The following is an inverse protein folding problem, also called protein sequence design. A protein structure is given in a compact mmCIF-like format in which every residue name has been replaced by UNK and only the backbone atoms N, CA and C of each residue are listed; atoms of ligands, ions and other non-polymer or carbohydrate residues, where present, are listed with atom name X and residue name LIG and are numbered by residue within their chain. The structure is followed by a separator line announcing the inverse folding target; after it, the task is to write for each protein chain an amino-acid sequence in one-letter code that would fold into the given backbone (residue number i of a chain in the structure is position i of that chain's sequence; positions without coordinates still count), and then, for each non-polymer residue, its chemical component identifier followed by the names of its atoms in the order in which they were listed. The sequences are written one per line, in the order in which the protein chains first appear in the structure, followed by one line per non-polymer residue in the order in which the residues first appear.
data_IF_397412214938
#
_entry.id   IF_397412214938
#
_cell.length_a   1.000
_cell.length_b   1.000
_cell.length_c   1.000
_cell.angle_alpha   90.00
_cell.angle_beta   90.00
_cell.angle_gamma   90.00
#
_symmetry.space_group_name_H-M   'P 1'
#
loop_
_entity.id
_entity.type
_entity.pdbx_description
1 polymer ?
#
# COMPACT_ATOMS: atom_id res chain seq x y z
N UNK A 1 4.41 -25.60 8.14
CA UNK A 1 4.65 -25.23 6.78
C UNK A 1 3.83 -25.04 6.34
N UNK A 2 3.24 -23.18 5.95
CA UNK A 2 2.94 -22.44 5.28
C UNK A 2 3.10 -22.42 4.25
N UNK A 3 2.92 -23.17 2.73
CA UNK A 3 3.53 -22.74 2.06
C UNK A 3 2.44 -21.19 1.28
N UNK A 4 2.76 -20.23 0.49
CA UNK A 4 2.06 -19.85 -0.06
C UNK A 4 2.16 -20.10 -1.47
N UNK A 5 1.52 -21.09 -2.14
CA UNK A 5 1.51 -21.05 -3.76
C UNK A 5 0.76 -19.85 -4.82
N UNK A 6 1.83 -19.38 -4.98
CA UNK A 6 1.23 -18.04 -6.07
C UNK A 6 1.35 -18.75 -7.53
N UNK A 7 0.38 -18.65 -8.38
CA UNK A 7 0.46 -19.28 -9.58
C UNK A 7 0.66 -17.94 -10.53
N UNK A 8 2.35 -17.59 -10.39
CA UNK A 8 2.14 -16.69 -11.57
C UNK A 8 2.71 -17.29 -13.36
N UNK A 9 2.00 -16.77 -14.22
CA UNK A 9 2.43 -16.85 -15.35
C UNK A 9 3.18 -15.90 -16.14
N UNK A 10 4.16 -16.55 -16.96
CA UNK A 10 4.70 -15.78 -17.09
C UNK A 10 4.60 -14.25 -18.52
N UNK A 11 5.27 -13.15 -18.36
CA UNK A 11 5.01 -12.61 -19.47
C UNK A 11 5.89 -11.43 -18.98
N UNK A 12 7.09 -10.86 -19.27
CA UNK A 12 8.16 -9.40 -19.37
C UNK A 12 6.63 -8.33 -20.04
N UNK A 13 6.15 -7.08 -19.29
CA UNK A 13 6.39 -5.91 -19.95
C UNK A 13 6.42 -4.88 -18.48
N UNK A 14 7.40 -4.09 -18.62
CA UNK A 14 8.13 -2.70 -17.61
C UNK A 14 6.97 -2.17 -16.84
N UNK A 15 6.56 -2.68 -16.27
CA UNK A 15 5.51 -2.60 -15.20
C UNK A 15 6.06 -2.61 -13.95
N UNK A 16 5.38 -1.47 -12.77
CA UNK A 16 5.67 -1.76 -11.59
C UNK A 16 5.73 -3.23 -10.67
N UNK A 17 6.73 -3.66 -10.21
CA UNK A 17 6.58 -5.01 -9.21
C UNK A 17 6.76 -4.84 -8.31
N UNK A 18 5.65 -5.49 -6.83
CA UNK A 18 6.76 -5.30 -5.74
C UNK A 18 7.17 -7.06 -5.70
N UNK A 19 8.16 -7.07 -4.98
CA UNK A 19 8.64 -8.15 -4.53
C UNK A 19 8.88 -8.16 -3.26
N UNK A 20 8.63 -9.33 -2.66
CA UNK A 20 8.57 -9.91 -0.99
C UNK A 20 9.21 -11.02 -0.80
N UNK A 21 10.34 -10.91 -0.28
CA UNK A 21 11.51 -12.02 0.49
C UNK A 21 11.94 -11.98 1.25
N UNK A 22 10.90 -13.51 1.79
CA UNK A 22 11.41 -14.19 3.14
C UNK A 22 11.61 -13.02 4.73
N UNK A 23 10.44 -12.41 4.14
CA UNK A 23 9.76 -12.40 5.66
C UNK A 23 10.07 -12.61 6.63
N UNK A 24 10.39 -11.73 7.69
CA UNK A 24 10.18 -12.81 8.97
C UNK A 24 9.92 -11.17 10.13
N UNK A 25 9.17 -11.74 11.24
CA UNK A 25 9.11 -10.71 12.68
C UNK A 25 8.27 -11.88 13.88
N UNK A 26 9.15 -11.48 14.56
CA UNK A 26 8.83 -11.97 15.81
C UNK A 26 8.32 -10.50 17.15
N UNK A 27 7.76 -11.13 17.83
CA UNK A 27 7.18 -10.51 19.16
C UNK A 27 7.58 -11.25 20.58
N UNK A 28 8.30 -10.69 21.02
CA UNK A 28 9.60 -11.50 21.98
C UNK A 28 9.85 -13.13 21.64
N UNK A 29 9.73 -14.05 22.38
CA UNK A 29 10.26 -15.28 21.99
C UNK A 29 9.28 -15.71 20.75
N UNK A 30 8.06 -15.04 20.43
CA UNK A 30 7.03 -15.61 19.34
C UNK A 30 6.98 -15.28 18.02
N UNK A 31 7.81 -16.47 17.12
CA UNK A 31 7.85 -15.80 15.72
C UNK A 31 6.57 -15.81 15.51
N UNK A 32 6.12 -14.94 14.45
CA UNK A 32 4.34 -14.75 13.84
C UNK A 32 4.81 -14.69 12.58
N UNK A 33 5.74 -14.17 12.24
CA UNK A 33 5.81 -14.65 10.47
C UNK A 33 7.32 -15.07 10.58
N UNK A 34 7.25 -16.56 9.61
CA UNK A 34 8.10 -17.40 9.59
C UNK A 34 9.10 -17.20 8.59
N UNK A 35 8.31 -16.72 7.17
CA UNK A 35 9.22 -16.77 6.01
C UNK A 35 7.90 -16.39 4.76
N UNK A 36 7.33 -15.52 5.00
CA UNK A 36 6.63 -15.10 3.63
C UNK A 36 7.46 -14.28 2.45
N UNK A 37 7.49 -15.01 1.31
CA UNK A 37 7.96 -14.17 0.06
C UNK A 37 6.43 -14.49 -0.98
N UNK A 38 6.33 -13.34 -1.39
CA UNK A 38 5.34 -13.31 -2.37
C UNK A 38 6.20 -12.32 -4.14
N UNK A 39 5.31 -11.88 -4.94
CA UNK A 39 5.61 -10.88 -6.04
C UNK A 39 4.43 -10.67 -6.22
N UNK A 40 4.00 -8.99 -6.88
CA UNK A 40 2.99 -8.55 -7.39
C UNK A 40 3.26 -7.41 -8.55
N UNK A 41 2.49 -7.97 -9.73
CA UNK A 41 2.81 -7.50 -11.26
C UNK A 41 1.97 -6.23 -11.25
N UNK A 42 2.23 -5.31 -11.93
CA UNK A 42 1.08 -4.44 -12.38
C UNK A 42 0.02 -5.16 -12.97
N UNK A 43 -1.06 -4.56 -12.52
CA UNK A 43 -2.22 -4.98 -13.29
C UNK A 43 -3.02 -6.74 -12.40
N UNK A 44 -2.06 -7.42 -11.41
CA UNK A 44 -2.18 -8.27 -10.96
C UNK A 44 -3.25 -8.24 -9.36
N UNK A 45 -3.98 -9.28 -9.02
CA UNK A 45 -4.32 -9.11 -7.65
C UNK A 45 -4.07 -10.06 -7.24
N UNK A 46 -3.32 -9.98 -5.80
CA UNK A 46 -2.72 -11.10 -5.04
C UNK A 46 -3.33 -11.20 -3.74
N UNK A 47 -3.88 -12.50 -3.12
CA UNK A 47 -4.65 -13.02 -2.33
C UNK A 47 -3.81 -13.15 -1.08
N UNK A 48 -3.45 -13.06 -0.03
CA UNK A 48 -2.91 -13.47 1.42
C UNK A 48 -3.94 -14.23 2.07
N UNK A 49 -3.86 -15.55 2.06
CA UNK A 49 -4.53 -16.59 2.70
C UNK A 49 -4.01 -17.43 3.76
N UNK A 50 -5.31 -17.95 4.84
CA UNK A 50 -4.19 -18.60 5.93
C UNK A 50 -5.57 -18.16 6.98
N UNK A 51 -5.01 -19.44 8.27
CA UNK A 51 -6.12 -19.22 9.66
C UNK A 51 -5.75 -18.01 10.20
N UNK A 52 -6.56 -17.87 11.41
CA UNK A 52 -6.35 -16.67 12.41
C UNK A 52 -4.88 -16.91 12.95
N UNK A 53 -4.89 -15.64 13.39
CA UNK A 53 -3.01 -15.57 13.99
C UNK A 53 -1.63 -16.19 13.18
N UNK A 54 -1.89 -16.86 11.28
CA UNK A 54 -0.93 -16.76 10.76
C UNK A 54 0.04 -15.56 10.46
N UNK A 55 0.11 -14.26 10.84
CA UNK A 55 0.60 -13.53 10.33
C UNK A 55 0.28 -13.25 9.28
N UNK A 56 -0.99 -12.75 8.75
CA UNK A 56 -1.15 -12.13 7.72
C UNK A 56 -0.85 -10.77 7.54
N UNK A 57 -1.70 -10.24 8.93
CA UNK A 57 -1.91 -8.67 8.76
C UNK A 57 -0.45 -7.98 9.49
N UNK A 58 -0.12 -9.05 9.81
CA UNK A 58 1.71 -8.50 10.04
C UNK A 58 2.56 -8.24 8.80
N UNK A 59 2.44 -9.65 8.02
CA UNK A 59 3.41 -9.41 7.00
C UNK A 59 2.88 -8.14 5.78
N UNK A 60 1.61 -7.94 6.17
CA UNK A 60 0.19 -6.50 5.10
C UNK A 60 1.65 -5.38 6.16
N UNK A 61 1.34 -5.21 7.35
CA UNK A 61 1.61 -4.01 7.65
C UNK A 61 3.32 -3.88 8.04
N UNK A 62 4.21 -5.13 7.64
CA UNK A 62 5.58 -4.91 7.00
C UNK A 62 5.68 -4.19 5.97
N UNK A 63 4.88 -5.04 4.61
CA UNK A 63 5.06 -4.54 3.14
C UNK A 63 4.67 -2.71 3.10
N UNK A 64 3.58 -2.88 4.25
CA UNK A 64 3.29 -1.12 3.56
C UNK A 64 3.89 -0.52 4.83
N UNK A 65 4.71 -1.09 5.70
CA UNK A 65 5.90 0.33 6.01
C UNK A 65 5.50 0.27 7.82
N UNK A 66 4.43 -0.05 8.09
CA UNK A 66 3.73 0.18 9.52
C UNK A 66 4.75 -0.66 10.35
N UNK A 67 4.94 -1.72 10.30
CA UNK A 67 5.59 -2.31 11.15
C UNK A 67 7.36 -3.22 10.06
N UNK A 68 8.08 -2.44 11.36
CA UNK A 68 9.77 -3.08 10.13
C UNK A 68 9.80 -4.68 10.41
N UNK A 69 10.28 -5.18 9.66
CA UNK A 69 10.72 -6.91 9.41
C UNK A 69 11.93 -6.94 9.98
N UNK A 70 11.69 -8.08 10.51
CA UNK A 70 13.12 -8.32 11.26
C UNK A 70 14.11 -9.31 10.45
N UNK A 71 13.79 -9.50 9.37
CA UNK A 71 14.39 -10.46 8.26
C UNK A 71 13.81 -10.36 6.56
N UNK A 72 14.57 -10.52 5.72
CA UNK A 72 14.03 -10.23 4.25
C UNK A 72 13.96 -9.01 3.73
N UNK A 73 13.61 -9.03 2.83
CA UNK A 73 13.45 -7.77 1.90
C UNK A 73 12.51 -7.50 1.20
N UNK A 74 12.04 -6.08 0.93
CA UNK A 74 10.47 -5.55 0.27
C UNK A 74 11.13 -4.65 -0.74
N UNK A 75 10.95 -5.07 -2.30
CA UNK A 75 11.52 -4.39 -3.12
C UNK A 75 10.22 -3.82 -3.88
N UNK A 76 10.34 -2.71 -4.50
CA UNK A 76 9.38 -1.53 -5.27
C UNK A 76 10.18 -1.23 -6.77
N UNK A 77 9.94 -2.02 -7.86
CA UNK A 77 10.85 -2.04 -9.32
C UNK A 77 12.51 -2.19 -8.83
N UNK A 78 12.58 -2.69 -8.13
CA UNK A 78 14.46 -3.55 -7.85
C UNK A 78 14.60 -2.88 -6.69
N UNK A 79 14.27 -2.00 -6.24
CA UNK A 79 14.55 -0.83 -4.94
C UNK A 79 14.33 -1.52 -3.68
N UNK A 80 15.12 -1.74 -2.68
CA UNK A 80 14.20 -1.90 -1.09
C UNK A 80 14.28 -1.04 -0.41
N UNK A 81 12.64 -1.75 -0.29
CA UNK A 81 11.90 -0.22 0.62
C UNK A 81 12.03 -0.61 2.38
N UNK A 82 12.85 -1.99 2.25
CA UNK A 82 12.60 -2.63 3.71
C UNK A 82 12.54 -1.70 4.74
N UNK A 83 13.72 -1.04 5.15
CA UNK A 83 13.96 0.38 6.15
C UNK A 83 12.92 1.50 5.97
N UNK A 84 12.51 1.91 4.80
CA UNK A 84 11.36 2.97 4.44
C UNK A 84 10.81 2.83 5.40
N UNK A 85 9.91 4.28 5.84
CA UNK A 85 8.75 4.37 6.75
C UNK A 85 7.72 4.34 5.75
N UNK A 86 6.31 4.63 6.10
CA UNK A 86 5.42 4.03 4.62
C UNK A 86 4.93 5.27 4.24
N UNK A 87 5.67 6.78 4.60
CA UNK A 87 5.21 7.60 3.75
C UNK A 87 6.43 8.19 2.38
N UNK A 88 7.48 7.08 2.66
CA UNK A 88 8.54 6.96 1.80
C UNK A 88 7.58 6.17 0.73
N UNK A 89 7.93 5.10 0.89
CA UNK A 89 6.91 4.02 0.10
C UNK A 89 5.87 4.19 -0.29
N UNK A 90 4.85 5.66 0.31
CA UNK A 90 3.88 5.64 -0.63
C UNK A 90 4.18 6.81 -1.74
N UNK A 91 5.84 7.48 -2.13
CA UNK A 91 5.99 8.38 -3.20
C UNK A 91 6.28 7.22 -4.14
N UNK A 92 6.42 6.02 -3.89
CA UNK A 92 7.33 5.25 -4.72
C UNK A 92 6.08 4.51 -5.31
N UNK A 93 4.62 4.49 -4.78
CA UNK A 93 3.45 4.61 -5.36
C UNK A 93 2.96 3.38 -4.57
N UNK A 94 2.95 3.06 -3.39
CA UNK A 94 2.82 2.17 -2.81
C UNK A 94 1.17 2.44 -1.64
N UNK A 95 0.28 2.51 -1.97
CA UNK A 95 -0.82 2.58 -1.07
C UNK A 95 -1.50 1.84 -0.47
N UNK A 96 -2.02 1.94 1.10
CA UNK A 96 -2.71 1.27 1.92
C UNK A 96 -4.11 1.77 2.14
N UNK A 97 -5.15 0.62 2.12
CA UNK A 97 -6.28 1.45 2.62
C UNK A 97 -6.54 0.21 3.59
N UNK A 98 -7.00 1.16 5.25
CA UNK A 98 -6.84 0.40 6.05
C UNK A 98 -8.48 -0.22 5.96
N UNK A 99 -8.91 -1.50 7.36
CA UNK A 99 -9.94 -1.84 7.30
C UNK A 99 -10.80 -1.18 8.35
N UNK A 100 -10.35 -0.43 8.80
CA UNK A 100 -11.03 0.89 9.77
C UNK A 100 -11.06 2.10 8.30
N UNK A 101 -12.19 3.18 9.02
CA UNK A 101 -12.10 4.49 8.01
C UNK A 101 -11.58 5.47 8.81
N UNK A 102 -10.19 5.59 7.56
CA UNK A 102 -9.36 6.47 7.96
C UNK A 102 -10.06 8.01 7.46
N UNK A 103 -10.80 9.14 8.09
CA UNK A 103 -11.54 10.12 7.70
C UNK A 103 -11.64 10.81 8.97
N UNK A 104 -11.58 11.93 8.20
CA UNK A 104 -10.94 13.36 9.59
C UNK A 104 -12.81 13.20 9.69
N UNK A 105 -13.21 12.90 11.19
CA UNK A 105 -14.26 13.41 11.44
C UNK A 105 -14.81 14.25 11.60
N UNK A 106 -14.60 15.08 11.47
CA UNK A 106 -14.71 16.80 12.27
C UNK A 106 -14.64 17.06 10.41
N UNK A 107 -14.38 16.84 9.46
CA UNK A 107 -14.64 17.29 8.27
C UNK A 107 -15.33 17.00 7.71
N UNK A 108 -16.28 17.40 6.62
CA UNK A 108 -17.15 16.86 5.57
C UNK A 108 -16.93 16.21 4.62
N UNK A 109 -17.49 15.46 3.72
CA UNK A 109 -17.51 14.86 2.83
C UNK A 109 -15.91 15.37 1.65
N UNK A 110 -16.38 16.87 1.33
CA UNK A 110 -15.63 17.59 0.01
C UNK A 110 -14.28 17.93 0.76
N UNK A 111 -14.14 18.40 1.93
CA UNK A 111 -12.81 18.81 2.95
C UNK A 111 -12.09 17.29 3.24
N UNK A 112 -12.49 16.35 3.51
CA UNK A 112 -12.08 14.88 3.46
C UNK A 112 -11.04 14.75 2.33
N UNK A 113 -11.95 14.44 1.41
CA UNK A 113 -11.15 14.61 -0.44
C UNK A 113 -10.27 15.45 -0.52
N UNK A 114 -10.45 16.57 -0.97
CA UNK A 114 -9.44 18.16 -0.41
C UNK A 114 -8.24 17.88 0.37
N UNK A 115 -8.20 17.70 1.28
CA UNK A 115 -7.13 17.35 2.62
C UNK A 115 -6.01 16.27 1.97
N UNK A 116 -6.76 14.96 0.98
CA UNK A 116 -5.85 14.69 0.53
C UNK A 116 -5.17 15.07 -0.58
N UNK A 117 -6.04 15.57 -1.39
CA UNK A 117 -5.58 16.11 -2.90
C UNK A 117 -4.53 17.13 -2.54
N UNK A 118 -4.49 18.37 -1.32
CA UNK A 118 -3.67 19.13 -0.71
C UNK A 118 -1.74 18.02 -0.57
N UNK A 119 -2.00 17.04 -0.24
CA UNK A 119 -1.03 16.34 -0.34
C UNK A 119 -0.21 15.47 -1.44
N UNK A 120 -1.28 15.57 -2.49
CA UNK A 120 -0.93 14.87 -3.91
C UNK A 120 0.39 15.67 -4.39
N UNK A 121 1.19 15.37 -5.26
CA UNK A 121 2.00 16.24 -6.73
C UNK A 121 1.84 15.85 -7.78
N UNK A 122 1.89 16.77 -8.06
CA UNK A 122 1.76 16.95 -10.10
C UNK A 122 2.23 15.96 -10.66
N UNK A 123 2.55 15.96 -11.70
CA UNK A 123 3.54 14.94 -12.69
C UNK A 123 4.75 15.48 -13.06
N UNK A 124 4.62 16.73 -12.55
CA UNK A 124 6.56 17.32 -12.14
C UNK A 124 6.52 17.57 -10.81
N UNK A 125 6.30 16.75 -9.95
CA UNK A 125 6.68 16.59 -8.63
C UNK A 125 6.42 17.79 -7.54
N UNK A 126 5.67 18.34 -8.37
CA UNK A 126 5.20 19.90 -7.55
C UNK A 126 4.19 20.06 -6.57
N UNK A 127 3.58 20.46 -5.53
CA UNK A 127 2.63 20.27 -5.11
C UNK A 127 1.72 20.76 -5.81
N UNK A 128 0.34 20.37 -5.62
CA UNK A 128 -0.65 20.40 -6.97
C UNK A 128 -1.28 22.48 -6.47
N UNK A 129 -1.47 22.71 -7.80
CA UNK A 129 -2.20 24.29 -7.54
C UNK A 129 -3.25 24.34 -7.36
N UNK A 130 -4.14 25.38 -6.36
CA UNK A 130 -5.33 25.48 -6.22
C UNK A 130 -6.70 24.59 -7.14
N UNK A 131 -6.06 25.63 -8.35
CA UNK A 131 -6.98 25.16 -9.68
C UNK A 131 -7.25 23.63 -10.03
N UNK A 132 -6.09 23.12 -9.62
CA UNK A 132 -5.83 21.70 -10.20
C UNK A 132 -6.51 20.86 -9.29
N UNK A 133 -6.86 21.28 -7.72
CA UNK A 133 -6.51 20.80 -6.39
C UNK A 133 -8.56 20.84 -6.75
N UNK A 134 -9.18 21.50 -6.96
CA UNK A 134 -10.45 22.19 -7.21
C UNK A 134 -11.49 20.95 -8.55
N UNK A 135 -10.40 21.37 -9.57
CA UNK A 135 -11.20 20.26 -10.74
C UNK A 135 -11.44 19.00 -10.22
N UNK A 136 -9.43 18.63 -9.77
CA UNK A 136 -9.75 16.87 -9.57
C UNK A 136 -10.86 16.82 -8.09
N UNK A 137 -11.21 17.28 -7.10
CA UNK A 137 -11.55 17.44 -6.42
C UNK A 137 -13.43 17.54 -7.09
N UNK A 138 -13.95 18.45 -7.98
CA UNK A 138 -15.01 18.24 -8.60
C UNK A 138 -15.09 16.81 -9.13
N UNK A 139 -14.38 16.34 -9.83
CA UNK A 139 -13.88 15.05 -11.04
C UNK A 139 -14.48 13.79 -9.91
N UNK A 140 -13.75 13.76 -8.72
CA UNK A 140 -13.52 13.07 -7.82
C UNK A 140 -15.33 12.87 -6.91
N UNK A 141 -15.76 13.61 -6.76
CA UNK A 141 -16.72 13.61 -6.29
C UNK A 141 -18.05 13.29 -7.03
N UNK A 142 -18.19 13.37 -7.97
CA UNK A 142 -19.28 13.37 -9.44
C UNK A 142 -19.24 11.69 -9.63
N UNK A 143 -17.80 11.29 -9.63
CA UNK A 143 -17.09 9.67 -10.29
C UNK A 143 -17.90 8.84 -9.05
N UNK A 144 -17.23 9.35 -7.78
CA UNK A 144 -17.91 8.75 -6.30
C UNK A 144 -19.59 8.63 -6.39
N UNK A 145 -20.67 9.70 -7.02
CA UNK A 145 -21.65 10.07 -6.56
C UNK A 145 -21.77 10.65 -5.26
N UNK A 146 -21.36 11.37 -4.91
CA UNK A 146 -20.72 12.21 -3.50
C UNK A 146 -21.35 14.11 -3.81
N UNK A 147 -21.53 13.95 -4.88
CA UNK A 147 -21.64 15.30 -5.33
C UNK A 147 -22.36 16.33 -4.18
N UNK A 148 -23.65 15.27 -4.25
CA UNK A 148 -25.16 16.14 -3.28
C UNK A 148 -24.63 16.27 -1.46
N UNK A 149 -23.55 15.54 -1.15
CA UNK A 149 -23.63 15.60 0.11
C UNK A 149 -22.33 16.79 0.26
#
# INVERSE_FOLDING_TARGET
MSTATVAGGPDTQAGSRLEVSHLEKSYGSRKVVKDVSLVVQKGEVVGLLGPNGAGKTTSFYMIVGLVRCDGGDIRIDGHSVADMPIHRRSRLGLSYLPQEASIFRKLNVEENVRAVLELQRGDDGKPLGRAQIEERLTSLLQELRVDHL
#
